data_IF_268568075769
#
_entry.id   IF_268568075769
#
_cell.length_a   1.000
_cell.length_b   1.000
_cell.length_c   1.000
_cell.angle_alpha   90.00
_cell.angle_beta   90.00
_cell.angle_gamma   90.00
#
_symmetry.space_group_name_H-M   'P 1'
#
loop_
_entity.id
_entity.type
_entity.pdbx_description
1 polymer ?
#
# COMPACT_ATOMS: atom_id res chain seq x y z
N UNK A 1 -10.98 -3.86 -27.61
CA UNK A 1 -9.51 -3.62 -27.53
C UNK A 1 -9.53 -1.87 -28.39
N UNK A 2 -9.56 -1.39 -29.45
CA UNK A 2 -9.23 -0.81 -30.18
C UNK A 2 -10.26 0.74 -30.13
N UNK A 3 -11.54 0.57 -29.29
CA UNK A 3 -12.38 1.66 -29.27
C UNK A 3 -11.96 2.10 -27.50
N UNK A 4 -11.59 1.18 -26.67
CA UNK A 4 -10.95 1.44 -25.30
C UNK A 4 -9.66 2.37 -25.66
N UNK A 5 -8.98 1.75 -26.49
CA UNK A 5 -7.44 2.56 -26.84
C UNK A 5 -7.63 4.22 -27.31
N UNK A 6 -8.95 4.20 -28.61
CA UNK A 6 -9.43 5.72 -28.82
C UNK A 6 -10.06 6.64 -27.41
N UNK A 7 -10.31 5.69 -26.55
CA UNK A 7 -11.67 6.71 -26.04
C UNK A 7 -9.88 6.96 -24.62
N UNK A 8 -9.32 6.05 -24.01
CA UNK A 8 -8.67 6.41 -22.48
C UNK A 8 -7.04 6.94 -23.44
N UNK A 9 -7.26 6.74 -24.25
CA UNK A 9 -5.34 7.16 -24.66
C UNK A 9 -5.25 8.08 -25.54
N UNK A 10 -5.85 9.46 -24.69
CA UNK A 10 -5.42 10.43 -24.96
C UNK A 10 -4.63 11.25 -24.41
N UNK A 11 -4.33 12.32 -25.33
CA UNK A 11 -2.96 13.52 -24.90
C UNK A 11 -3.16 14.02 -23.12
N UNK A 12 -4.15 14.30 -22.64
CA UNK A 12 -4.63 14.63 -21.94
C UNK A 12 -5.09 13.56 -20.42
N UNK A 13 -4.55 12.30 -20.40
CA UNK A 13 -4.25 11.16 -19.59
C UNK A 13 -3.41 10.40 -20.11
N UNK A 14 -2.38 11.11 -20.32
CA UNK A 14 -1.10 10.06 -20.66
C UNK A 14 0.15 11.54 -19.82
N UNK A 15 1.31 10.80 -19.38
CA UNK A 15 2.06 11.62 -18.91
C UNK A 15 3.54 10.90 -18.93
N UNK A 16 4.08 11.39 -19.96
CA UNK A 16 5.66 11.53 -20.28
C UNK A 16 6.54 12.02 -18.79
N UNK A 17 7.06 10.68 -18.07
CA UNK A 17 8.00 11.19 -16.74
C UNK A 17 9.22 10.59 -17.82
N UNK A 18 10.26 11.22 -17.45
CA UNK A 18 11.94 10.96 -17.17
C UNK A 18 12.83 11.70 -15.99
N UNK A 19 13.41 10.80 -16.25
CA UNK A 19 14.31 10.18 -14.78
C UNK A 19 15.70 9.80 -15.26
N UNK A 20 17.24 10.76 -15.18
CA UNK A 20 18.64 10.33 -14.98
C UNK A 20 19.27 11.28 -15.48
N UNK A 21 20.42 11.16 -16.49
CA UNK A 21 20.94 12.24 -17.16
C UNK A 21 19.94 12.73 -18.57
N UNK A 22 19.41 13.66 -19.22
CA UNK A 22 19.01 14.01 -20.18
C UNK A 22 19.05 15.37 -20.51
N UNK A 23 18.77 16.01 -21.81
CA UNK A 23 18.89 17.33 -22.46
C UNK A 23 17.41 17.65 -22.33
N UNK A 24 16.86 18.50 -21.79
CA UNK A 24 15.26 18.87 -21.96
C UNK A 24 14.95 19.61 -23.11
N UNK A 25 15.62 19.91 -23.71
CA UNK A 25 14.77 20.69 -24.84
C UNK A 25 14.79 19.80 -26.00
N UNK A 26 15.85 18.91 -25.95
CA UNK A 26 15.62 17.27 -27.14
C UNK A 26 14.30 16.59 -26.48
N UNK A 27 14.42 16.25 -25.48
CA UNK A 27 13.53 15.39 -24.80
C UNK A 27 11.93 16.02 -25.15
N UNK A 28 11.98 17.44 -25.06
CA UNK A 28 10.47 17.75 -25.50
C UNK A 28 10.40 18.27 -27.25
N UNK A 29 11.63 18.20 -28.20
CA UNK A 29 11.54 17.95 -29.38
C UNK A 29 11.13 16.14 -29.48
N UNK A 30 11.64 15.44 -28.95
CA UNK A 30 11.53 14.24 -29.01
C UNK A 30 9.70 13.56 -28.76
N UNK A 31 9.22 14.12 -27.45
CA UNK A 31 8.21 14.20 -27.43
C UNK A 31 6.81 15.20 -28.34
N UNK A 32 7.63 16.23 -28.66
CA UNK A 32 6.77 16.57 -29.61
C UNK A 32 6.64 16.05 -31.01
N UNK A 33 7.62 15.61 -32.00
CA UNK A 33 7.58 14.99 -32.97
C UNK A 33 7.00 13.76 -33.04
N UNK A 34 7.24 12.77 -31.83
CA UNK A 34 6.35 11.46 -31.41
C UNK A 34 5.42 11.18 -31.45
N UNK A 35 4.68 12.51 -30.26
CA UNK A 35 3.00 12.15 -29.58
C UNK A 35 2.86 13.67 -30.35
N UNK A 36 3.11 14.31 -31.16
CA UNK A 36 2.06 15.78 -30.82
C UNK A 36 0.84 15.51 -31.90
N UNK A 37 0.54 14.70 -32.42
CA UNK A 37 -0.37 14.68 -33.43
C UNK A 37 -1.65 13.54 -32.78
N UNK A 38 -1.08 13.04 -31.30
CA UNK A 38 -2.41 12.60 -30.45
C UNK A 38 -3.29 13.31 -30.44
N UNK A 39 -4.45 11.58 -30.06
CA UNK A 39 -5.87 12.97 -29.69
C UNK A 39 -5.79 13.51 -28.53
N UNK A 40 -6.08 14.71 -28.83
CA UNK A 40 -6.29 15.68 -27.92
C UNK A 40 -7.90 15.43 -26.39
N UNK A 41 -7.45 15.95 -25.66
CA UNK A 41 -8.92 15.79 -24.30
C UNK A 41 -8.53 14.98 -23.31
N UNK A 42 -8.97 15.16 -22.22
CA UNK A 42 -9.22 14.51 -20.70
C UNK A 42 -10.88 13.98 -20.49
N UNK A 43 -10.19 12.26 -21.31
CA UNK A 43 -11.04 11.27 -20.82
C UNK A 43 -11.89 11.56 -19.64
N UNK A 44 -12.98 11.47 -19.23
CA UNK A 44 -13.78 11.76 -18.10
C UNK A 44 -13.18 10.57 -17.34
N UNK A 45 -13.01 10.51 -15.94
CA UNK A 45 -12.12 9.44 -14.91
C UNK A 45 -13.82 9.69 -13.87
N UNK A 46 -14.65 8.53 -13.55
CA UNK A 46 -15.48 8.71 -12.76
C UNK A 46 -14.80 7.90 -11.62
N UNK A 47 -14.60 8.09 -10.76
CA UNK A 47 -13.90 7.52 -9.17
C UNK A 47 -15.28 7.87 -8.42
N UNK A 48 -15.30 6.11 -8.01
CA UNK A 48 -16.57 6.10 -7.01
C UNK A 48 -15.64 5.01 -5.72
N UNK A 49 -16.33 5.87 -4.71
CA UNK A 49 -15.99 5.47 -3.24
C UNK A 49 -16.28 3.71 -3.27
N UNK A 50 -14.81 2.87 -2.84
CA UNK A 50 -15.06 1.58 -2.55
C UNK A 50 -16.21 1.89 -1.24
N UNK A 51 -17.77 0.57 -1.21
CA UNK A 51 -18.19 0.64 0.08
C UNK A 51 -17.95 -0.78 0.69
N UNK A 52 -16.89 -0.98 1.39
CA UNK A 52 -16.69 -2.17 2.19
C UNK A 52 -17.71 -3.26 2.58
N UNK A 53 -17.53 -4.18 2.11
CA UNK A 53 -18.42 -5.11 2.58
C UNK A 53 -17.87 -5.94 3.06
N UNK A 54 -18.70 -6.66 4.64
CA UNK A 54 -18.73 -7.48 5.06
C UNK A 54 -18.63 -9.23 4.69
N UNK A 55 -17.51 -9.91 4.69
CA UNK A 55 -17.53 -11.17 3.76
C UNK A 55 -16.79 -12.02 4.48
N UNK A 56 -17.15 -13.36 4.07
CA UNK A 56 -15.89 -14.13 4.50
C UNK A 56 -16.26 -16.05 3.51
N UNK A 57 -15.01 -15.91 2.94
CA UNK A 57 -14.91 -17.22 1.92
C UNK A 57 -14.16 -17.95 2.33
N UNK A 58 -14.13 -19.23 2.54
CA UNK A 58 -13.29 -20.21 2.30
C UNK A 58 -13.51 -21.35 0.87
N UNK A 59 -11.88 -21.53 0.22
CA UNK A 59 -12.07 -21.96 -0.71
C UNK A 59 -10.94 -23.15 -0.15
N UNK A 60 -11.49 -24.52 -0.40
CA UNK A 60 -11.07 -25.74 -0.08
C UNK A 60 -10.33 -25.75 -1.59
N UNK A 61 -9.30 -26.63 -0.98
CA UNK A 61 -7.91 -27.28 -2.05
C UNK A 61 -6.59 -27.85 -1.55
N UNK A 62 -7.80 -29.09 -1.47
CA UNK A 62 -6.78 -30.24 -0.45
C UNK A 62 -5.73 -31.12 -1.20
N UNK A 63 -4.95 -30.24 -2.32
CA UNK A 63 -3.96 -30.98 -2.90
C UNK A 63 -2.84 -29.57 -2.28
N UNK A 64 -3.46 -28.89 -1.21
CA UNK A 64 -2.64 -27.54 -0.67
C UNK A 64 -2.09 -28.08 1.08
N UNK A 65 -1.13 -27.84 1.08
CA UNK A 65 -0.28 -27.90 2.49
C UNK A 65 -0.20 -27.14 3.48
N UNK A 66 -0.83 -25.94 3.09
CA UNK A 66 -0.97 -24.78 4.00
C UNK A 66 -2.65 -24.10 4.24
N UNK A 67 -2.72 -23.49 4.79
CA UNK A 67 -3.78 -22.77 4.67
C UNK A 67 -3.62 -20.97 4.28
N UNK A 68 -3.99 -20.29 3.46
CA UNK A 68 -3.53 -19.22 2.99
C UNK A 68 -4.56 -17.98 2.92
N UNK A 69 -4.77 -17.43 4.19
CA UNK A 69 -5.65 -16.13 4.43
C UNK A 69 -5.24 -14.61 3.77
N UNK A 70 -6.34 -14.33 3.44
CA UNK A 70 -6.19 -12.54 2.80
C UNK A 70 -7.26 -11.75 4.05
N UNK A 71 -6.89 -11.44 4.63
CA UNK A 71 -8.33 -10.19 4.71
C UNK A 71 -7.94 -8.67 4.69
N UNK A 72 -9.18 -7.68 4.08
CA UNK A 72 -8.80 -6.87 3.82
C UNK A 72 -9.77 -6.03 4.75
N UNK A 73 -9.01 -4.72 4.88
CA UNK A 73 -9.56 -3.18 5.68
C UNK A 73 -9.67 -2.40 5.15
N UNK A 74 -10.75 -1.51 5.26
CA UNK A 74 -10.55 0.01 4.92
C UNK A 74 -9.42 1.04 4.87
N UNK A 75 -8.50 1.42 3.95
CA UNK A 75 -7.57 2.06 4.12
C UNK A 75 -7.74 4.12 3.28
N UNK A 76 -7.20 4.66 3.95
CA UNK A 76 -7.03 6.15 3.31
C UNK A 76 -6.48 5.93 1.71
N UNK A 77 -7.21 6.50 0.94
CA UNK A 77 -6.53 6.30 -0.39
C UNK A 77 -5.50 7.37 -0.70
N UNK A 78 -5.00 7.05 -1.63
CA UNK A 78 -3.55 7.65 -2.82
C UNK A 78 -3.61 8.95 -2.58
N UNK A 79 -4.84 10.04 -2.35
CA UNK A 79 -5.01 11.59 -2.29
C UNK A 79 -4.96 11.35 -1.00
N UNK A 80 -5.26 11.33 0.00
CA UNK A 80 -5.71 11.01 1.75
C UNK A 80 -4.15 11.24 2.48
N UNK A 81 -3.98 12.78 3.10
CA UNK A 81 -2.86 13.56 3.59
C UNK A 81 -2.41 12.28 4.98
N UNK A 82 -3.11 11.14 5.00
CA UNK A 82 -2.98 9.83 6.03
C UNK A 82 -2.08 8.57 5.38
N UNK A 83 -2.39 9.07 4.20
CA UNK A 83 -1.32 7.58 3.48
C UNK A 83 0.09 7.23 4.03
N UNK A 84 0.84 8.38 4.61
CA UNK A 84 1.87 7.89 5.08
C UNK A 84 1.89 7.48 6.24
N UNK A 85 1.13 7.79 6.98
CA UNK A 85 0.92 7.55 8.10
C UNK A 85 0.37 6.09 8.08
N UNK A 86 -0.69 5.51 7.25
CA UNK A 86 -0.65 4.21 7.24
C UNK A 86 0.02 3.33 6.43
N UNK A 87 1.33 3.97 5.63
CA UNK A 87 2.31 2.78 5.54
C UNK A 87 3.41 3.45 6.90
N UNK A 88 3.59 3.77 7.75
CA UNK A 88 3.90 3.53 8.96
C UNK A 88 3.31 2.57 9.81
N UNK A 89 2.07 2.85 10.13
CA UNK A 89 1.30 1.57 10.57
C UNK A 89 1.65 0.11 10.23
N UNK A 90 1.99 -0.12 8.71
CA UNK A 90 1.91 -1.17 8.32
C UNK A 90 3.94 -1.87 8.57
N UNK A 91 4.43 -0.87 8.61
CA UNK A 91 5.93 -1.14 9.63
C UNK A 91 5.75 -1.82 10.94
N UNK A 92 4.96 -0.85 11.85
CA UNK A 92 5.16 -1.32 12.87
C UNK A 92 4.45 -2.66 13.17
N UNK A 93 2.90 -3.24 12.58
CA UNK A 93 2.01 -3.93 13.58
C UNK A 93 2.54 -5.31 12.21
N UNK A 94 2.72 -5.54 10.95
CA UNK A 94 3.06 -6.31 9.80
C UNK A 94 3.63 -6.49 8.90
N UNK A 95 5.03 -5.72 9.40
CA UNK A 95 6.11 -5.90 8.52
C UNK A 95 6.83 -7.59 8.49
N UNK A 96 7.56 -7.79 7.37
CA UNK A 96 8.05 -9.18 7.50
C UNK A 96 9.09 -9.27 8.33
N UNK A 97 9.29 -8.42 9.30
CA UNK A 97 10.32 -8.39 10.22
C UNK A 97 10.37 -7.17 11.37
N UNK A 98 10.64 -7.77 12.56
CA UNK A 98 10.87 -6.59 14.08
C UNK A 98 9.19 -5.91 14.03
N UNK A 99 8.32 -6.72 13.34
CA UNK A 99 6.73 -5.79 13.65
C UNK A 99 6.11 -6.83 14.38
N UNK A 100 4.59 -6.52 15.00
CA UNK A 100 4.25 -7.01 16.31
C UNK A 100 3.79 -8.39 15.55
N UNK A 101 3.05 -8.33 14.50
CA UNK A 101 2.72 -10.08 13.91
C UNK A 101 4.05 -10.68 13.77
N UNK A 102 5.09 -10.29 13.62
CA UNK A 102 6.05 -11.04 13.16
C UNK A 102 6.76 -11.65 14.43
N UNK A 103 6.90 -11.04 15.84
CA UNK A 103 7.15 -11.42 17.18
C UNK A 103 5.65 -11.98 17.58
N UNK A 104 4.67 -12.38 16.92
CA UNK A 104 3.57 -12.86 17.76
C UNK A 104 3.61 -14.00 17.35
N UNK A 105 3.91 -14.50 15.76
CA UNK A 105 3.48 -15.28 15.01
C UNK A 105 4.27 -16.28 14.36
N UNK A 106 5.62 -15.16 13.47
CA UNK A 106 6.59 -15.97 12.83
C UNK A 106 7.71 -16.43 13.79
N UNK A 107 8.34 -15.37 14.60
CA UNK A 107 9.28 -15.98 15.30
C UNK A 107 9.39 -17.14 15.90
N UNK A 108 7.97 -17.05 16.88
CA UNK A 108 7.65 -18.51 17.63
C UNK A 108 7.54 -20.00 16.31
N UNK A 109 7.48 -19.56 15.43
CA UNK A 109 7.58 -20.78 14.16
C UNK A 109 5.89 -21.37 14.07
N UNK A 110 4.88 -20.38 14.62
CA UNK A 110 3.57 -20.46 14.89
C UNK A 110 2.59 -20.22 13.34
N UNK A 111 3.00 -19.45 11.89
CA UNK A 111 3.33 -19.40 11.06
C UNK A 111 4.35 -18.98 10.28
N UNK A 112 4.49 -19.51 8.69
CA UNK A 112 5.36 -19.29 8.00
C UNK A 112 5.54 -17.33 7.69
N UNK A 113 4.07 -16.93 7.46
CA UNK A 113 3.81 -15.66 7.00
C UNK A 113 2.88 -14.92 7.43
N UNK A 114 3.08 -13.77 8.63
CA UNK A 114 1.93 -12.97 9.34
C UNK A 114 2.43 -11.27 8.85
N UNK A 115 1.76 -10.71 7.72
CA UNK A 115 1.96 -9.97 7.58
C UNK A 115 0.59 -8.58 7.31
N UNK A 116 0.82 -6.97 7.27
CA UNK A 116 -0.06 -6.24 6.92
C UNK A 116 0.71 -5.33 5.89
N UNK A 117 0.34 -5.64 4.56
CA UNK A 117 0.59 -5.07 3.62
C UNK A 117 -0.39 -3.23 3.59
N UNK A 118 -0.13 -2.20 2.67
CA UNK A 118 -1.18 -1.21 2.53
C UNK A 118 -1.04 -0.98 0.83
N UNK A 119 -2.46 -0.58 0.13
CA UNK A 119 -2.18 -0.69 -0.85
C UNK A 119 -3.08 0.75 -1.11
N UNK A 120 -2.83 1.80 -1.84
CA UNK A 120 -3.84 3.35 -1.75
C UNK A 120 -4.07 3.05 -3.67
N UNK A 121 -5.53 3.62 -3.64
CA UNK A 121 -5.79 3.48 -4.86
C UNK A 121 -6.44 4.97 -4.74
N UNK A 122 -6.78 5.49 -6.00
CA UNK A 122 -7.76 6.80 -5.98
C UNK A 122 -9.48 6.58 -5.92
N UNK A 123 -9.55 7.06 -5.17
CA UNK A 123 -10.94 7.08 -4.02
C UNK A 123 -10.77 5.65 -3.22
N UNK A 124 -10.19 5.15 -2.55
CA UNK A 124 -10.36 3.73 -1.79
C UNK A 124 -8.63 3.32 -1.44
N UNK A 125 -8.57 3.05 -0.68
CA UNK A 125 -7.20 2.35 0.10
C UNK A 125 -7.53 1.11 0.76
N UNK A 126 -6.69 -0.31 1.14
CA UNK A 126 -6.65 -1.16 1.56
C UNK A 126 -5.85 -1.02 2.48
N UNK A 127 -5.76 -1.78 3.89
CA UNK A 127 -4.75 -2.55 4.47
C UNK A 127 -4.90 -4.28 4.12
N UNK A 128 -4.16 -5.26 3.03
CA UNK A 128 -3.93 -6.34 2.95
C UNK A 128 -3.41 -7.28 4.52
N UNK A 129 -4.13 -7.55 5.35
CA UNK A 129 -3.26 -8.95 6.67
C UNK A 129 -3.61 -9.98 5.31
N UNK A 130 -2.51 -10.67 5.43
CA UNK A 130 -1.63 -12.04 4.79
C UNK A 130 -1.32 -13.21 6.12
N UNK A 131 -1.78 -14.22 5.92
CA UNK A 131 -1.46 -15.00 6.93
C UNK A 131 -1.12 -16.75 6.15
N UNK A 132 -0.24 -17.19 6.08
CA UNK A 132 0.02 -18.42 5.75
C UNK A 132 0.60 -18.97 6.74
N UNK A 133 0.53 -20.73 6.96
CA UNK A 133 0.55 -21.56 7.94
C UNK A 133 0.01 -22.71 7.64
N UNK A 134 0.17 -23.55 8.59
CA UNK A 134 -0.49 -24.90 9.21
C UNK A 134 -1.97 -24.85 9.29
N UNK A 135 -2.46 -25.80 8.38
CA UNK A 135 -4.20 -25.58 8.85
C UNK A 135 -4.32 -25.57 9.93
N UNK A 136 -4.18 -26.67 10.83
CA UNK A 136 -4.71 -26.94 12.35
C UNK A 136 -4.50 -25.68 13.20
N UNK A 137 -3.78 -24.68 13.17
CA UNK A 137 -3.16 -23.48 13.45
C UNK A 137 -3.87 -22.79 13.43
N UNK A 138 -4.62 -22.47 12.44
CA UNK A 138 -5.12 -20.83 11.61
C UNK A 138 -6.24 -20.48 12.31
N UNK A 139 -7.20 -21.16 12.79
CA UNK A 139 -8.44 -20.50 13.92
C UNK A 139 -7.35 -19.58 15.15
N UNK A 140 -6.88 -20.15 15.36
CA UNK A 140 -5.89 -19.91 16.56
C UNK A 140 -4.87 -18.87 16.39
N UNK A 141 -4.55 -18.88 15.27
CA UNK A 141 -3.70 -17.42 14.85
C UNK A 141 -4.32 -16.57 14.20
N UNK A 142 -5.42 -16.33 13.34
CA UNK A 142 -6.56 -15.49 13.44
C UNK A 142 -7.05 -14.48 14.24
N UNK A 143 -6.84 -15.51 15.86
CA UNK A 143 -7.25 -14.66 17.13
C UNK A 143 -6.29 -14.35 17.33
N UNK A 144 -5.12 -14.29 17.24
CA UNK A 144 -4.01 -13.73 18.02
C UNK A 144 -3.93 -12.59 16.81
N UNK A 145 -4.22 -12.92 15.27
CA UNK A 145 -3.72 -11.28 14.54
C UNK A 145 -5.07 -10.43 14.89
N UNK A 146 -6.06 -10.73 15.51
CA UNK A 146 -7.38 -9.82 15.80
C UNK A 146 -7.08 -9.47 16.95
N UNK A 147 -6.51 -9.92 18.44
CA UNK A 147 -5.94 -9.58 19.24
C UNK A 147 -4.82 -8.51 19.33
N UNK A 148 -3.85 -8.55 18.22
CA UNK A 148 -3.25 -7.51 18.34
C UNK A 148 -3.14 -6.14 17.39
N UNK A 149 -4.73 -6.51 16.54
CA UNK A 149 -4.99 -5.56 15.60
C UNK A 149 -6.10 -4.56 16.67
N UNK A 150 -6.73 -5.50 17.49
CA UNK A 150 -7.85 -4.98 18.55
C UNK A 150 -6.74 -4.15 19.39
N UNK A 151 -5.91 -4.55 19.95
CA UNK A 151 -4.90 -3.90 21.00
C UNK A 151 -4.09 -2.40 20.55
N UNK A 152 -3.69 -2.44 19.24
CA UNK A 152 -3.61 -1.41 18.54
C UNK A 152 -4.28 -0.67 18.10
N UNK A 153 -5.54 -0.87 17.73
CA UNK A 153 -6.70 0.17 17.55
C UNK A 153 -6.79 1.12 19.11
N UNK A 154 -6.99 -0.18 20.23
CA UNK A 154 -7.23 0.51 21.71
C UNK A 154 -6.10 1.71 22.12
N UNK A 155 -5.24 0.98 21.97
CA UNK A 155 -4.06 1.57 22.64
C UNK A 155 -3.05 2.56 21.65
N UNK A 156 -3.07 2.46 20.66
CA UNK A 156 -2.24 2.99 19.76
C UNK A 156 -0.76 1.96 19.28
N UNK A 157 0.12 2.93 18.68
CA UNK A 157 1.48 2.87 18.98
C UNK A 157 2.45 3.59 19.83
N UNK A 158 3.44 3.05 20.31
CA UNK A 158 4.23 3.61 20.87
C UNK A 158 5.60 4.73 20.48
N UNK A 159 6.18 5.33 21.20
CA UNK A 159 6.96 6.46 20.62
C UNK A 159 8.63 5.58 20.01
N UNK A 160 8.88 4.54 20.47
CA UNK A 160 9.64 3.75 20.20
C UNK A 160 9.21 3.15 18.72
N UNK A 161 8.27 2.60 19.06
CA UNK A 161 7.85 1.83 17.36
C UNK A 161 7.71 3.04 16.09
N UNK A 162 7.60 4.09 16.41
CA UNK A 162 7.48 4.58 15.72
C UNK A 162 8.63 5.52 15.06
N UNK A 163 9.72 5.59 15.63
CA UNK A 163 11.00 6.05 15.74
C UNK A 163 11.76 5.27 14.29
N UNK A 164 11.83 3.49 14.92
CA UNK A 164 12.02 2.48 14.33
C UNK A 164 11.21 2.50 13.40
N UNK A 165 10.11 2.68 12.72
CA UNK A 165 9.33 2.81 11.50
C UNK A 165 10.03 3.64 10.64
N UNK A 166 10.02 4.89 11.19
CA UNK A 166 10.84 6.19 10.43
C UNK A 166 11.88 6.17 9.77
N UNK A 167 12.64 5.67 10.79
CA UNK A 167 14.23 4.80 10.32
C UNK A 167 14.37 3.59 9.17
N UNK A 168 13.36 2.82 9.21
CA UNK A 168 13.66 1.57 8.10
C UNK A 168 13.01 2.51 6.99
N UNK A 169 11.37 3.11 7.07
CA UNK A 169 10.77 3.68 5.79
C UNK A 169 11.82 4.85 5.21
N UNK A 170 12.51 5.71 6.17
CA UNK A 170 13.73 6.53 5.41
C UNK A 170 14.63 6.05 4.56
N UNK A 171 15.22 4.84 5.51
CA UNK A 171 16.11 4.09 4.53
C UNK A 171 15.55 3.56 3.05
N UNK A 172 14.40 3.39 3.00
CA UNK A 172 14.11 2.15 2.09
C UNK A 172 13.94 3.65 0.97
N UNK A 173 13.04 4.49 1.46
CA UNK A 173 12.70 6.22 0.41
C UNK A 173 14.35 6.23 -0.58
N UNK A 174 15.43 6.41 0.45
CA UNK A 174 16.63 6.95 -0.04
C UNK A 174 17.40 5.89 -1.02
N UNK A 175 17.45 4.33 -1.07
CA UNK A 175 17.81 3.43 -1.02
C UNK A 175 16.54 3.49 -2.66
N UNK A 176 15.72 3.23 -2.62
CA UNK A 176 14.59 3.59 -3.60
C UNK A 176 15.09 4.87 -4.66
N UNK A 177 15.62 5.95 -3.99
CA UNK A 177 16.37 7.51 -4.56
C UNK A 177 17.09 7.56 -5.47
N UNK A 178 18.10 6.29 -4.93
CA UNK A 178 19.79 6.10 -5.63
C UNK A 178 19.50 5.43 -7.44
N UNK A 179 18.56 5.27 -7.37
CA UNK A 179 18.06 4.68 -8.83
C UNK A 179 17.57 5.33 -9.78
N UNK A 180 17.94 5.87 -10.93
CA UNK A 180 16.79 6.51 -12.00
C UNK A 180 15.34 5.96 -11.89
N UNK A 181 15.23 4.82 -12.25
CA UNK A 181 14.07 3.98 -12.12
C UNK A 181 13.26 3.97 -10.97
N UNK A 182 13.49 3.85 -9.66
CA UNK A 182 13.06 4.08 -8.42
C UNK A 182 12.53 5.39 -8.42
N UNK A 183 13.26 6.87 -8.84
CA UNK A 183 12.95 8.40 -8.81
C UNK A 183 11.88 8.51 -9.99
N UNK A 184 11.72 7.69 -10.95
CA UNK A 184 10.57 7.52 -12.10
C UNK A 184 9.65 7.08 -12.12
N UNK A 185 9.44 5.50 -11.02
CA UNK A 185 8.06 5.40 -10.41
C UNK A 185 7.80 5.78 -9.59
N UNK A 186 8.13 6.46 -8.75
CA UNK A 186 7.80 7.62 -7.50
C UNK A 186 7.26 8.80 -8.32
N UNK A 187 7.57 9.68 -9.26
CA UNK A 187 7.47 10.89 -10.14
C UNK A 187 6.52 10.48 -10.76
N UNK A 188 6.49 9.59 -11.64
CA UNK A 188 4.86 9.08 -12.77
C UNK A 188 3.61 9.11 -11.62
N UNK A 189 3.90 8.08 -10.99
CA UNK A 189 2.67 7.53 -10.30
C UNK A 189 2.45 9.02 -9.25
N UNK A 190 3.02 9.56 -8.07
CA UNK A 190 2.59 10.71 -8.04
C UNK A 190 1.93 11.78 -8.66
N UNK A 191 3.01 11.99 -9.92
CA UNK A 191 2.14 13.10 -10.88
C UNK A 191 0.87 12.48 -11.91
N UNK A 192 0.40 11.50 -12.17
CA UNK A 192 -0.61 10.79 -12.39
C UNK A 192 -1.84 10.56 -11.40
N UNK A 193 -1.76 10.81 -10.08
CA UNK A 193 -2.80 10.83 -8.91
C UNK A 193 -3.08 11.79 -8.58
N UNK A 194 -1.88 12.67 -8.02
CA UNK A 194 -1.86 13.93 -7.40
C UNK A 194 -1.66 15.19 -8.21
N UNK A 195 -1.29 15.27 -9.21
CA UNK A 195 -0.65 15.96 -9.87
C UNK A 195 0.60 16.52 -8.93
N UNK A 196 1.67 16.41 -8.53
CA UNK A 196 2.10 16.89 -7.28
C UNK A 196 3.68 15.92 -7.79
N UNK A 197 4.76 16.66 -7.04
CA UNK A 197 6.07 16.10 -7.50
C UNK A 197 6.59 16.45 -6.09
N UNK A 198 7.03 15.41 -5.35
CA UNK A 198 8.17 15.78 -4.22
C UNK A 198 9.40 14.86 -4.08
N UNK A 199 10.19 15.69 -3.69
CA UNK A 199 11.95 14.97 -3.63
C UNK A 199 11.87 14.60 -2.62
N UNK A 200 13.05 13.12 -3.35
CA UNK A 200 13.49 12.20 -1.68
C UNK A 200 13.43 13.31 -0.31
N UNK A 201 14.04 14.60 -0.39
CA UNK A 201 14.03 15.65 1.11
C UNK A 201 12.61 16.09 1.46
N UNK A 202 11.60 15.79 0.55
CA UNK A 202 10.26 16.42 0.70
C UNK A 202 9.82 15.23 1.24
N UNK A 203 9.63 13.75 0.50
CA UNK A 203 9.15 12.70 1.25
C UNK A 203 9.67 12.81 2.92
N UNK A 204 11.27 12.70 2.88
CA UNK A 204 11.88 12.55 4.20
C UNK A 204 11.30 13.34 5.47
N UNK A 205 11.02 14.54 4.96
CA UNK A 205 10.56 16.05 5.93
C UNK A 205 9.35 15.40 6.48
N UNK A 206 8.50 14.98 5.32
CA UNK A 206 7.23 14.47 5.60
C UNK A 206 6.93 13.67 6.63
N UNK A 207 8.18 12.30 6.30
CA UNK A 207 7.45 11.07 7.18
C UNK A 207 8.43 11.21 8.69
N UNK A 208 9.19 12.38 8.81
CA UNK A 208 9.98 12.67 10.27
C UNK A 208 8.72 13.82 10.68
N UNK A 209 7.78 14.25 10.27
CA UNK A 209 6.76 15.46 10.67
C UNK A 209 5.48 14.80 11.34
N UNK A 210 5.65 12.86 10.93
CA UNK A 210 4.48 12.53 11.48
C UNK A 210 4.54 11.88 13.08
N UNK A 211 3.74 12.44 13.33
CA UNK A 211 3.54 12.20 15.16
C UNK A 211 2.43 10.77 15.56
N UNK A 212 2.78 10.56 16.95
CA UNK A 212 1.66 9.40 17.16
C UNK A 212 0.39 9.81 17.45
N UNK A 213 0.16 10.80 17.48
CA UNK A 213 -1.20 11.76 17.10
C UNK A 213 -1.90 11.51 15.65
N UNK A 214 -0.85 11.44 14.75
CA UNK A 214 -1.36 11.24 13.29
C UNK A 214 -1.85 9.61 13.11
N UNK A 215 -0.86 8.88 13.76
CA UNK A 215 -0.95 7.46 13.76
C UNK A 215 -2.69 7.11 14.56
N UNK A 216 -2.94 8.06 15.64
CA UNK A 216 -3.91 7.31 16.33
C UNK A 216 -5.10 7.62 15.59
N UNK A 217 -4.94 9.17 14.66
CA UNK A 217 -5.98 9.81 13.99
C UNK A 217 -6.48 8.95 12.92
N UNK A 218 -5.13 8.26 12.39
CA UNK A 218 -5.51 7.27 10.88
C UNK A 218 -6.16 5.92 11.50
N UNK A 219 -5.84 5.47 12.80
CA UNK A 219 -6.62 4.01 13.33
C UNK A 219 -8.25 4.82 14.24
N UNK A 220 -8.32 5.73 14.12
CA UNK A 220 -9.71 6.35 14.44
C UNK A 220 -10.79 6.06 12.79
N UNK A 221 -9.97 6.56 12.15
CA UNK A 221 -10.94 6.49 10.81
C UNK A 221 -10.88 5.31 10.27
N UNK A 222 -10.10 4.30 10.13
CA UNK A 222 -9.46 3.15 9.37
C UNK A 222 -8.86 2.17 10.69
N UNK A 223 -9.59 2.03 11.64
CA UNK A 223 -9.24 0.81 11.88
C UNK A 223 -8.97 -0.57 11.74
N UNK A 224 -7.86 -0.91 12.08
CA UNK A 224 -7.34 -2.54 11.69
C UNK A 224 -8.45 -3.73 11.71
N UNK A 225 -9.55 -3.47 11.33
CA UNK A 225 -10.64 -4.89 11.23
C UNK A 225 -10.95 -5.02 10.29
N UNK A 226 -10.38 -6.52 9.76
CA UNK A 226 -10.89 -7.32 8.69
C UNK A 226 -12.37 -7.43 8.59
N UNK A 227 -12.85 -6.85 7.54
CA UNK A 227 -14.16 -6.61 6.39
C UNK A 227 -14.46 -7.36 5.57
N UNK A 228 -13.83 -8.02 5.05
CA UNK A 228 -13.46 -9.07 3.71
C UNK A 228 -12.30 -10.25 4.15
N UNK A 229 -12.96 -10.97 4.51
CA UNK A 229 -11.72 -12.41 5.06
C UNK A 229 -12.31 -13.70 3.58
N UNK A 230 -10.95 -14.34 3.19
CA UNK A 230 -10.51 -15.07 2.38
C UNK A 230 -9.75 -16.04 2.34
N UNK A 231 -9.87 -16.89 2.41
CA UNK A 231 -8.79 -18.16 3.13
C UNK A 231 -9.02 -19.34 1.93
N UNK A 232 -8.05 -19.91 1.71
CA UNK A 232 -7.33 -21.04 0.39
C UNK A 232 -6.62 -22.02 1.26
N UNK A 233 -6.65 -23.17 1.24
CA UNK A 233 -5.81 -24.22 1.74
C UNK A 233 -6.99 -25.72 2.03
N UNK A 234 -6.62 -26.40 2.71
CA UNK A 234 -6.90 -27.95 2.36
C UNK A 234 -8.19 -27.93 3.60
N UNK A 235 -8.72 -26.90 4.28
CA UNK A 235 -9.84 -26.31 5.62
C UNK A 235 -10.75 -26.88 4.28
N UNK A 236 -11.83 -27.01 4.57
CA UNK A 236 -13.05 -26.70 4.07
C UNK A 236 -14.03 -25.34 5.06
#
# INVERSE_FOLDING_TARGET
MRAYHAERYRAGNIVLAVSGRFDWDEVQRLAQSSCGSWPAGTPPRVIRPATPQRSTQWISRGHLQQEQIVQLTPAPSATDDLRFAAELLTVIVGDDSNSRLYWELVDPGDADSAEISYSDFEGAGAFLTYLSGEPDQTASNLERIANVCATVNQDGVTADELELAKNKVSTRIVLRGERPMGRLSTLGHDWLIRREYRSVDDDLKLLNSLTLADLRRLLDQYPLVGTTTVGVGPLS
#
